data_IF_902189874016
#
_entry.id   IF_902189874016
#
_cell.length_a   1.000
_cell.length_b   1.000
_cell.length_c   1.000
_cell.angle_alpha   90.00
_cell.angle_beta   90.00
_cell.angle_gamma   90.00
#
_symmetry.space_group_name_H-M   'P 1'
#
loop_
_entity.id
_entity.type
_entity.pdbx_description
1 polymer ?
#
# COMPACT_ATOMS: atom_id res chain seq x y z
N UNK A 1 9.62 0.45 -19.90
CA UNK A 1 7.66 0.88 -19.60
C UNK A 1 7.08 2.24 -19.52
N UNK A 2 7.45 2.45 -17.69
CA UNK A 2 7.33 3.86 -17.38
C UNK A 2 8.25 4.70 -17.15
N UNK A 3 9.68 4.18 -16.99
CA UNK A 3 10.93 4.75 -16.78
C UNK A 3 11.63 5.28 -18.42
N UNK A 4 10.77 4.69 -19.13
CA UNK A 4 11.25 4.97 -20.94
C UNK A 4 10.56 6.44 -20.88
N UNK A 5 9.22 6.66 -20.70
CA UNK A 5 8.59 8.08 -20.59
C UNK A 5 9.10 8.80 -19.32
N UNK A 6 10.27 8.54 -19.14
CA UNK A 6 11.01 9.76 -18.16
C UNK A 6 10.58 9.95 -16.48
N UNK A 7 8.81 8.58 -16.11
CA UNK A 7 8.49 8.89 -14.78
C UNK A 7 9.82 8.35 -13.98
N UNK A 8 9.96 8.67 -12.44
CA UNK A 8 10.78 8.37 -11.98
C UNK A 8 9.86 6.69 -11.08
N UNK A 9 11.02 5.70 -11.10
CA UNK A 9 10.98 4.36 -10.22
C UNK A 9 10.92 4.25 -8.78
N UNK A 10 10.44 3.29 -8.26
CA UNK A 10 10.28 2.99 -7.40
C UNK A 10 11.93 2.68 -6.68
N UNK A 11 12.86 2.85 -5.57
CA UNK A 11 14.12 2.23 -5.47
C UNK A 11 14.33 1.41 -4.53
N UNK A 12 13.00 1.16 -4.50
CA UNK A 12 12.46 -0.75 -3.23
C UNK A 12 12.02 -1.65 -4.25
N UNK A 13 12.92 -2.58 -4.37
CA UNK A 13 12.13 -3.93 -4.70
C UNK A 13 10.88 -4.03 -4.36
N UNK A 14 10.24 -4.07 -5.45
CA UNK A 14 8.47 -4.76 -5.33
C UNK A 14 8.39 -5.88 -4.62
N UNK A 15 7.49 -5.61 -3.68
CA UNK A 15 6.78 -6.91 -3.08
C UNK A 15 5.46 -6.28 -2.68
N UNK A 16 4.10 -7.46 -3.42
CA UNK A 16 2.99 -6.85 -3.41
C UNK A 16 2.21 -7.87 -2.47
N UNK A 17 1.86 -5.93 -1.77
CA UNK A 17 0.83 -6.27 -0.62
C UNK A 17 -0.14 -5.65 -0.48
N UNK A 18 -1.44 -5.62 0.59
CA UNK A 18 -2.51 -5.03 0.88
C UNK A 18 -1.38 -4.12 2.59
N UNK A 19 -1.60 -2.86 2.23
CA UNK A 19 -1.08 -2.23 3.63
C UNK A 19 -2.78 -2.04 4.72
N UNK A 20 -2.76 -2.86 5.80
CA UNK A 20 -3.36 -2.78 6.48
C UNK A 20 -3.34 -1.27 7.51
N UNK A 21 -2.44 -1.62 8.15
CA UNK A 21 -1.88 -0.37 9.19
C UNK A 21 -0.79 0.31 8.68
N UNK A 22 -0.46 1.65 9.27
CA UNK A 22 0.85 2.64 8.82
C UNK A 22 0.72 2.71 10.46
N UNK A 23 2.74 3.01 10.83
CA UNK A 23 2.07 3.41 11.84
C UNK A 23 3.01 4.76 12.11
N UNK A 24 2.47 5.33 12.82
CA UNK A 24 2.83 7.15 12.26
C UNK A 24 4.09 7.76 12.81
N UNK A 25 5.02 7.99 11.87
CA UNK A 25 6.58 8.53 12.46
C UNK A 25 6.70 8.74 13.97
N UNK A 26 5.99 9.17 14.45
CA UNK A 26 6.29 10.05 15.86
C UNK A 26 6.24 8.91 16.78
N UNK A 27 5.77 7.71 16.15
CA UNK A 27 5.51 6.28 17.15
C UNK A 27 6.50 6.16 18.21
N UNK A 28 6.43 6.04 19.67
CA UNK A 28 7.77 5.83 20.16
C UNK A 28 8.04 4.17 19.84
N UNK A 29 9.37 3.91 20.79
CA UNK A 29 9.65 2.74 20.28
C UNK A 29 9.26 1.80 21.23
N UNK A 30 8.38 2.22 22.54
CA UNK A 30 7.29 1.58 23.52
C UNK A 30 5.99 1.32 22.77
N UNK A 31 5.84 2.33 22.05
CA UNK A 31 4.40 1.67 20.71
C UNK A 31 4.78 0.81 20.04
N UNK A 32 6.14 0.89 18.78
CA UNK A 32 6.06 0.06 18.34
C UNK A 32 6.36 -1.07 18.28
N UNK A 33 7.16 -1.60 19.05
CA UNK A 33 7.28 -2.63 20.32
C UNK A 33 6.13 -3.14 21.09
N UNK A 34 5.15 -2.92 21.14
CA UNK A 34 3.57 -3.17 21.83
C UNK A 34 3.09 -3.74 20.48
N UNK A 35 3.14 -2.97 19.42
CA UNK A 35 2.23 -3.01 18.28
C UNK A 35 2.63 -3.94 17.56
N UNK A 36 4.02 -4.46 17.36
CA UNK A 36 5.02 -5.44 16.83
C UNK A 36 4.05 -7.02 17.51
N UNK A 37 3.76 -6.97 18.90
CA UNK A 37 3.72 -7.98 19.63
C UNK A 37 2.29 -8.25 19.32
N UNK A 38 1.36 -7.26 19.15
CA UNK A 38 -0.31 -7.48 18.96
C UNK A 38 -0.11 -8.38 17.58
N UNK A 39 0.33 -7.67 16.44
CA UNK A 39 0.17 -7.86 15.52
C UNK A 39 0.56 -9.28 15.07
N UNK A 40 1.74 -10.09 15.69
CA UNK A 40 2.48 -11.37 15.54
C UNK A 40 1.36 -12.29 16.23
N UNK A 41 0.57 -11.64 17.18
CA UNK A 41 -0.45 -12.92 17.88
C UNK A 41 -1.51 -12.86 17.01
N UNK A 42 -1.78 -12.18 16.18
CA UNK A 42 -2.85 -12.11 15.07
C UNK A 42 -2.87 -13.40 14.30
N UNK A 43 -3.67 -14.26 14.49
CA UNK A 43 -3.93 -15.70 13.00
C UNK A 43 -3.72 -14.83 11.94
N UNK A 44 -2.75 -15.91 10.82
CA UNK A 44 -2.94 -15.54 9.38
C UNK A 44 -4.01 -15.45 8.85
N UNK A 45 -4.32 -14.54 7.88
CA UNK A 45 -5.90 -15.07 7.19
C UNK A 45 -5.76 -15.77 6.61
N UNK A 46 -6.49 -16.95 6.39
CA UNK A 46 -6.86 -17.49 5.57
C UNK A 46 -6.23 -17.51 4.05
N UNK A 47 -5.49 -18.33 3.29
CA UNK A 47 -4.80 -18.07 1.85
C UNK A 47 -6.37 -17.49 1.44
N UNK A 48 -6.16 -16.24 0.30
CA UNK A 48 -7.17 -15.73 -0.13
C UNK A 48 -6.47 -15.52 -1.18
N UNK A 49 -7.38 -16.06 -2.90
CA UNK A 49 -7.06 -15.15 -4.17
C UNK A 49 -8.61 -14.68 -4.47
N UNK A 50 -7.75 -14.00 -5.28
CA UNK A 50 -8.83 -13.20 -6.25
C UNK A 50 -8.21 -12.91 -8.04
N UNK A 51 -9.13 -12.43 -8.99
CA UNK A 51 -8.67 -12.39 -9.97
C UNK A 51 -8.70 -11.07 -10.24
N UNK A 52 -7.76 -10.39 -10.88
CA UNK A 52 -7.90 -8.68 -11.22
C UNK A 52 -8.08 -8.64 -12.74
N UNK A 53 -9.05 -7.67 -12.17
CA UNK A 53 -9.79 -7.38 -13.52
C UNK A 53 -9.73 -6.49 -13.87
N UNK A 54 -9.31 -5.33 -13.19
CA UNK A 54 -8.75 -3.85 -13.91
C UNK A 54 -7.12 -3.32 -12.85
N UNK A 55 -6.68 -2.95 -13.94
CA UNK A 55 -5.38 -1.34 -13.64
C UNK A 55 -6.05 -0.06 -13.40
N UNK A 56 -5.93 0.92 -11.74
CA UNK A 56 -6.37 2.24 -12.22
C UNK A 56 -5.03 3.01 -11.72
N UNK A 57 -4.87 4.46 -12.70
CA UNK A 57 -4.18 5.13 -12.62
C UNK A 57 -4.64 5.97 -11.73
N UNK A 58 -4.04 6.40 -10.41
CA UNK A 58 -4.91 7.05 -9.73
C UNK A 58 -3.71 8.22 -9.01
N UNK A 59 -4.36 9.90 -8.67
CA UNK A 59 -4.18 10.83 -8.49
C UNK A 59 -3.95 10.23 -6.96
N UNK A 60 -2.63 10.63 -6.21
CA UNK A 60 -2.69 11.00 -5.01
C UNK A 60 -2.37 11.94 -4.10
N UNK A 61 -3.19 12.66 -3.26
CA UNK A 61 -3.15 13.89 -2.58
C UNK A 61 -2.44 13.58 -1.36
N UNK A 62 -1.08 13.88 -0.31
CA UNK A 62 -1.52 13.88 1.00
C UNK A 62 -1.83 15.14 1.47
N UNK A 63 -3.34 14.73 2.53
CA UNK A 63 -3.62 15.90 3.43
C UNK A 63 -3.58 16.00 5.15
N UNK A 64 -4.30 16.49 5.55
CA UNK A 64 -3.82 16.45 7.26
C UNK A 64 -4.46 15.25 7.73
N UNK A 65 -5.57 14.68 7.22
CA UNK A 65 -6.75 13.67 7.45
C UNK A 65 -6.04 12.20 7.01
N UNK A 66 -4.48 12.12 6.10
CA UNK A 66 -4.60 11.29 5.32
C UNK A 66 -4.05 11.61 3.92
N UNK A 67 -3.74 10.05 3.08
CA UNK A 67 -4.22 9.90 1.60
C UNK A 67 -5.71 10.25 1.31
N UNK A 68 -6.09 11.25 -0.19
CA UNK A 68 -7.19 10.54 -0.76
C UNK A 68 -6.47 10.43 -2.10
N UNK A 69 -7.17 9.42 -3.12
CA UNK A 69 -6.37 9.06 -3.99
C UNK A 69 -7.98 9.40 -5.24
N UNK A 70 -7.71 9.40 -6.10
CA UNK A 70 -8.57 9.94 -7.16
C UNK A 70 -8.58 9.33 -8.34
N UNK A 71 -9.47 8.67 -8.83
CA UNK A 71 -9.14 7.42 -10.03
C UNK A 71 -9.16 8.67 -11.13
N UNK A 72 -8.06 7.92 -11.83
CA UNK A 72 -7.55 9.51 -13.11
C UNK A 72 -8.46 8.23 -14.59
N UNK A 73 -7.60 6.98 -14.80
CA UNK A 73 -7.92 6.27 -15.59
C UNK A 73 -7.80 4.66 -15.36
N UNK A 74 -8.57 3.95 -16.01
CA UNK A 74 -8.81 2.96 -16.08
C UNK A 74 -8.79 2.02 -17.21
N UNK A 75 -7.84 0.60 -16.65
CA UNK A 75 -7.64 -0.31 -17.93
C UNK A 75 -8.37 -1.61 -17.64
N UNK A 76 -9.16 -2.29 -18.70
CA UNK A 76 -9.46 -3.61 -18.16
C UNK A 76 -8.75 -4.60 -18.36
N UNK A 77 -8.05 -5.96 -17.89
CA UNK A 77 -7.42 -6.76 -18.24
C UNK A 77 -8.01 -8.20 -18.42
N UNK A 78 -9.07 -8.43 -18.53
CA UNK A 78 -9.58 -9.60 -18.99
C UNK A 78 -9.46 -10.78 -18.28
#
# INVERSE_FOLDING_TARGET
ALAEEGLPTGERSFRPHLTLARIRPRASGRERTALRREVASLLAPVRFSFRIEDLGLYRSRIGTSGASYQLLERAELG
#
